data_IF_390441980547
#
_entry.id   IF_390441980547
#
_cell.length_a   1.000
_cell.length_b   1.000
_cell.length_c   1.000
_cell.angle_alpha   90.00
_cell.angle_beta   90.00
_cell.angle_gamma   90.00
#
_symmetry.space_group_name_H-M   'P 1'
#
loop_
_entity.id
_entity.type
_entity.pdbx_description
1 polymer ?
#
# COMPACT_ATOMS: atom_id res chain seq x y z
N UNK A 1 49.56 -45.13 31.37
CA UNK A 1 48.45 -45.08 30.81
C UNK A 1 47.87 -43.73 31.04
N UNK A 2 47.94 -42.54 29.93
CA UNK A 2 47.51 -41.69 30.15
C UNK A 2 46.09 -41.23 29.35
N UNK A 3 45.11 -40.76 30.08
CA UNK A 3 43.91 -40.69 29.53
C UNK A 3 43.53 -39.15 28.99
N UNK A 4 43.29 -39.19 27.40
CA UNK A 4 43.17 -38.23 26.51
C UNK A 4 42.28 -36.99 27.31
N UNK A 5 42.44 -35.67 26.69
CA UNK A 5 41.63 -34.49 27.05
C UNK A 5 40.47 -34.69 25.98
N UNK A 6 39.01 -34.00 27.03
CA UNK A 6 38.06 -34.14 26.24
C UNK A 6 38.07 -32.11 25.37
N UNK A 7 38.19 -32.83 23.82
CA UNK A 7 37.66 -31.63 22.48
C UNK A 7 36.59 -30.77 22.81
N UNK A 8 36.67 -30.08 23.25
CA UNK A 8 36.08 -28.29 23.37
C UNK A 8 35.37 -28.33 21.42
N UNK A 9 34.50 -29.15 20.92
CA UNK A 9 33.33 -28.90 19.81
C UNK A 9 32.01 -28.35 20.30
N UNK A 10 32.18 -27.58 21.39
CA UNK A 10 30.24 -27.16 22.01
C UNK A 10 30.29 -25.92 21.61
N UNK A 11 31.33 -25.08 21.73
CA UNK A 11 30.93 -23.46 21.60
C UNK A 11 30.48 -22.68 20.36
N UNK A 12 30.83 -23.50 19.10
CA UNK A 12 30.92 -23.05 17.68
C UNK A 12 29.47 -22.85 16.84
N UNK A 13 28.29 -23.63 17.34
CA UNK A 13 27.23 -24.31 17.30
C UNK A 13 26.02 -22.66 17.63
N UNK A 14 26.04 -22.29 18.88
CA UNK A 14 25.09 -21.43 19.46
C UNK A 14 25.11 -19.82 19.08
N UNK A 15 26.42 -19.60 18.05
CA UNK A 15 26.41 -18.02 17.95
C UNK A 15 26.02 -17.87 16.24
N UNK A 16 25.13 -19.02 15.78
CA UNK A 16 25.12 -18.79 14.03
C UNK A 16 23.31 -18.58 14.52
N UNK A 17 22.39 -18.97 15.31
CA UNK A 17 21.23 -18.80 15.38
C UNK A 17 20.76 -17.20 15.88
N UNK A 18 21.34 -16.42 16.00
CA UNK A 18 21.02 -15.29 16.53
C UNK A 18 21.22 -14.05 15.44
N UNK A 19 21.46 -14.78 14.27
CA UNK A 19 21.63 -14.07 13.11
C UNK A 19 20.13 -13.92 11.91
N UNK A 20 19.17 -14.41 12.86
CA UNK A 20 17.98 -14.99 11.87
C UNK A 20 16.92 -12.89 12.18
N UNK A 21 17.98 -12.12 11.21
CA UNK A 21 17.17 -10.96 11.03
C UNK A 21 16.28 -10.71 11.12
N UNK A 22 15.64 -9.67 12.06
CA UNK A 22 14.26 -9.10 11.06
C UNK A 22 14.31 -8.48 10.43
N UNK A 23 13.24 -9.35 9.41
CA UNK A 23 13.65 -9.09 7.86
C UNK A 23 12.47 -7.75 8.18
N UNK A 24 13.10 -6.31 7.69
CA UNK A 24 12.62 -5.47 7.93
C UNK A 24 11.96 -5.38 6.27
N UNK A 25 10.20 -4.91 6.34
CA UNK A 25 9.28 -5.37 5.30
C UNK A 25 10.48 -4.32 4.46
N UNK A 26 9.86 -5.35 3.12
CA UNK A 26 9.77 -4.67 1.99
C UNK A 26 9.91 -3.53 1.29
N UNK A 27 10.35 -2.66 1.99
CA UNK A 27 9.54 -0.95 1.86
C UNK A 27 11.56 -0.77 1.33
N UNK A 28 11.54 0.44 0.12
CA UNK A 28 12.68 0.88 -0.05
C UNK A 28 12.67 2.15 1.05
N UNK A 29 13.87 2.02 1.52
CA UNK A 29 14.00 3.46 2.79
C UNK A 29 14.76 4.52 2.27
N UNK A 30 14.14 5.65 1.68
CA UNK A 30 14.91 6.16 1.04
C UNK A 30 16.30 7.01 1.90
N UNK A 31 17.35 7.72 1.81
CA UNK A 31 18.26 8.53 2.00
C UNK A 31 17.77 9.20 3.62
N UNK A 32 16.60 9.66 3.28
CA UNK A 32 15.73 11.06 4.46
C UNK A 32 15.03 9.62 5.48
N UNK A 33 15.22 8.69 5.13
CA UNK A 33 14.41 7.82 5.97
C UNK A 33 12.63 7.79 5.57
N UNK A 34 12.48 8.08 4.46
CA UNK A 34 11.12 7.59 4.01
C UNK A 34 10.89 6.03 3.36
N UNK A 35 9.88 5.84 4.11
CA UNK A 35 9.25 4.27 3.83
C UNK A 35 8.54 4.61 2.48
N UNK A 36 9.16 3.68 1.00
CA UNK A 36 8.49 4.07 -0.10
C UNK A 36 7.92 2.34 -0.10
N UNK A 37 6.17 2.73 -0.22
CA UNK A 37 5.36 1.96 -0.20
C UNK A 37 4.74 1.00 -1.73
N UNK A 38 4.88 2.29 -2.75
CA UNK A 38 4.79 1.85 -4.18
C UNK A 38 5.94 2.98 -5.02
N UNK A 39 7.01 2.62 -5.56
CA UNK A 39 7.93 3.12 -6.09
C UNK A 39 8.33 2.23 -7.62
N UNK A 40 8.44 0.87 -7.34
CA UNK A 40 8.73 0.53 -8.64
C UNK A 40 7.96 -0.57 -8.94
N UNK A 41 7.61 -1.12 -10.25
CA UNK A 41 6.48 -2.32 -10.94
C UNK A 41 6.84 -3.21 -10.28
N UNK A 42 6.36 -4.24 -10.40
CA UNK A 42 6.02 -5.44 -9.99
C UNK A 42 4.90 -6.28 -10.42
N UNK A 43 4.76 -7.59 -11.03
CA UNK A 43 4.04 -8.71 -11.60
C UNK A 43 2.93 -8.27 -10.99
N UNK A 44 1.68 -7.58 -11.35
CA UNK A 44 0.47 -7.54 -10.75
C UNK A 44 -0.18 -8.93 -10.98
N UNK A 45 -0.14 -9.94 -11.44
CA UNK A 45 -0.88 -11.10 -11.49
C UNK A 45 -0.06 -11.79 -10.55
N UNK A 46 0.97 -11.76 -10.06
CA UNK A 46 1.60 -12.47 -8.67
C UNK A 46 2.47 -10.87 -7.93
N UNK A 47 1.50 -10.83 -7.23
CA UNK A 47 1.81 -9.49 -6.85
C UNK A 47 3.07 -10.13 -5.24
N UNK A 48 4.05 -8.91 -4.93
CA UNK A 48 5.09 -9.16 -3.89
C UNK A 48 4.34 -10.03 -2.52
N UNK A 49 4.81 -10.72 -1.54
CA UNK A 49 4.27 -11.16 -0.39
C UNK A 49 3.51 -9.94 0.07
N UNK A 50 3.67 -9.03 0.74
CA UNK A 50 2.79 -7.89 1.16
C UNK A 50 1.56 -7.36 0.59
N UNK A 51 1.30 -7.21 -1.11
CA UNK A 51 0.68 -6.69 -1.93
C UNK A 51 -0.27 -8.03 -2.00
N UNK A 52 -1.68 -7.64 -1.70
CA UNK A 52 -2.70 -8.39 -1.71
C UNK A 52 -4.22 -7.99 -2.56
N UNK A 53 -4.86 -8.51 -3.74
CA UNK A 53 -5.82 -8.25 -4.06
C UNK A 53 -7.34 -8.35 -3.07
N UNK A 54 -7.29 -7.26 -2.34
CA UNK A 54 -8.92 -7.33 -1.62
C UNK A 54 -10.24 -7.84 -2.73
N UNK A 55 -10.00 -7.03 -3.72
CA UNK A 55 -10.82 -7.46 -4.89
C UNK A 55 -9.89 -7.15 -6.24
N UNK A 56 -10.22 -8.74 -7.18
CA UNK A 56 -9.04 -8.45 -8.61
C UNK A 56 -9.89 -7.84 -10.15
N UNK A 57 -9.22 -7.21 -10.37
CA UNK A 57 -9.70 -6.91 -11.22
C UNK A 57 -9.77 -7.32 -12.67
N UNK A 58 -11.38 -7.28 -13.23
CA UNK A 58 -11.06 -8.33 -14.63
C UNK A 58 -9.50 -8.23 -15.56
N UNK A 59 -9.30 -7.48 -15.42
CA UNK A 59 -7.70 -8.26 -16.51
C UNK A 59 -6.70 -7.02 -15.77
N UNK A 60 -5.39 -7.70 -15.45
CA UNK A 60 -4.42 -7.05 -15.64
C UNK A 60 -3.15 -7.12 -16.33
N UNK A 61 -2.19 -6.50 -16.51
CA UNK A 61 -0.79 -6.44 -17.47
C UNK A 61 -1.21 -6.26 -19.11
N UNK A 62 -2.81 -5.61 -19.36
CA UNK A 62 -2.78 -5.55 -20.63
C UNK A 62 -2.78 -4.19 -20.61
N UNK A 63 -2.07 -3.40 -21.83
CA UNK A 63 -2.21 -1.55 -21.88
C UNK A 63 -3.12 -1.56 -23.19
N UNK A 64 -3.71 -2.36 -23.53
CA UNK A 64 -5.13 -3.13 -24.74
C UNK A 64 -6.25 -2.36 -23.98
N UNK A 65 -7.05 -1.51 -24.54
CA UNK A 65 -8.69 -0.83 -24.31
C UNK A 65 -9.50 -2.34 -23.98
N UNK A 66 -9.56 -2.62 -22.74
CA UNK A 66 -10.54 -3.14 -22.25
C UNK A 66 -11.68 -2.95 -21.72
N UNK A 67 -12.82 -3.48 -22.40
CA UNK A 67 -14.40 -2.67 -21.82
C UNK A 67 -14.11 -2.89 -19.98
N UNK A 68 -13.44 -3.84 -20.20
CA UNK A 68 -13.19 -4.27 -18.17
C UNK A 68 -12.49 -3.23 -17.20
N UNK A 69 -12.40 -3.35 -16.37
CA UNK A 69 -11.30 -3.08 -14.91
C UNK A 69 -10.41 -3.56 -15.59
N UNK A 70 -9.18 -1.98 -15.79
CA UNK A 70 -8.01 -2.88 -15.65
C UNK A 70 -6.98 -2.05 -15.22
N UNK A 71 -5.58 -2.87 -14.45
CA UNK A 71 -4.72 -2.67 -13.80
C UNK A 71 -3.36 -2.64 -14.58
N UNK A 72 -2.39 -1.69 -15.00
CA UNK A 72 -1.50 -2.10 -15.46
C UNK A 72 -0.25 -1.17 -15.20
N UNK A 73 0.65 -1.05 -15.53
CA UNK A 73 1.77 -0.04 -15.44
C UNK A 73 2.46 0.41 -16.59
N UNK A 74 2.39 1.59 -16.49
CA UNK A 74 2.39 2.59 -17.58
C UNK A 74 3.99 3.84 -17.60
N UNK A 75 4.47 4.17 -18.49
CA UNK A 75 5.62 5.34 -18.64
C UNK A 75 4.80 6.31 -18.94
N UNK A 76 4.84 7.47 -18.23
CA UNK A 76 4.26 8.54 -18.73
C UNK A 76 5.41 9.61 -18.46
N UNK A 77 5.84 10.31 -19.25
CA UNK A 77 6.79 10.80 -19.73
C UNK A 77 8.26 10.60 -18.61
N UNK A 78 8.47 9.41 -18.80
CA UNK A 78 9.94 9.04 -17.55
C UNK A 78 9.99 8.62 -16.37
N UNK A 79 8.29 8.53 -15.64
CA UNK A 79 7.45 8.08 -14.60
C UNK A 79 6.70 7.08 -15.18
N UNK A 80 7.21 5.67 -14.08
CA UNK A 80 6.37 4.58 -13.86
C UNK A 80 5.48 5.05 -13.04
N UNK A 81 3.91 4.59 -13.23
CA UNK A 81 2.77 4.76 -12.79
C UNK A 81 2.10 3.69 -12.75
N UNK A 82 1.04 3.17 -11.69
CA UNK A 82 0.26 2.52 -11.92
C UNK A 82 -1.03 3.17 -11.98
N UNK A 83 -1.33 2.51 -13.36
CA UNK A 83 -2.82 3.30 -14.16
C UNK A 83 -3.87 2.25 -13.87
N UNK A 84 -4.61 2.70 -13.52
CA UNK A 84 -5.89 2.40 -12.96
C UNK A 84 -7.17 2.78 -13.92
N UNK A 85 -7.78 2.13 -14.57
CA UNK A 85 -9.17 2.39 -15.25
C UNK A 85 -10.20 1.84 -14.83
N UNK A 86 -11.15 2.42 -14.09
CA UNK A 86 -12.04 1.92 -13.47
C UNK A 86 -12.98 1.82 -14.84
N UNK A 87 -13.97 0.52 -15.05
CA UNK A 87 -14.63 0.32 -15.94
C UNK A 87 -15.94 0.25 -15.32
N UNK A 88 -16.60 -1.40 -15.78
CA UNK A 88 -17.86 -1.86 -15.00
C UNK A 88 -16.57 -2.75 -14.26
N UNK A 89 -17.25 -2.73 -12.31
CA UNK A 89 -16.93 -3.59 -11.48
C UNK A 89 -16.36 -2.39 -10.57
N UNK A 90 -15.63 -3.29 -9.74
CA UNK A 90 -14.52 -2.70 -8.64
C UNK A 90 -13.54 -3.70 -8.62
N UNK A 91 -12.24 -3.00 -8.33
CA UNK A 91 -10.96 -3.98 -7.83
C UNK A 91 -9.98 -3.20 -6.41
N UNK A 92 -9.74 -3.50 -6.07
CA UNK A 92 -9.10 -3.49 -4.52
C UNK A 92 -7.32 -3.91 -4.33
N UNK A 93 -6.53 -3.31 -4.40
CA UNK A 93 -5.05 -3.77 -4.16
C UNK A 93 -4.26 -3.18 -3.60
N UNK A 94 -3.92 -3.47 -2.38
CA UNK A 94 -3.34 -2.88 -0.90
C UNK A 94 -2.30 -3.43 -0.54
N UNK A 95 -1.69 -2.71 -0.10
CA UNK A 95 -0.12 -3.34 0.95
C UNK A 95 -0.66 -3.64 2.32
N UNK A 96 0.11 -4.91 2.92
CA UNK A 96 -0.59 -5.07 4.62
C UNK A 96 1.21 -4.38 5.03
N UNK A 97 0.74 -3.27 6.45
CA UNK A 97 1.97 -2.60 6.57
C UNK A 97 1.45 -2.67 8.35
N UNK A 98 2.24 -2.03 8.84
CA UNK A 98 2.56 -2.23 10.16
C UNK A 98 3.20 -1.43 10.65
N UNK A 99 2.77 0.06 10.74
CA UNK A 99 3.84 1.40 10.99
C UNK A 99 2.80 2.30 12.02
N UNK A 100 3.45 2.61 13.08
CA UNK A 100 3.14 2.96 13.93
C UNK A 100 2.52 4.47 13.21
N UNK A 101 1.21 5.07 13.75
CA UNK A 101 1.27 6.16 12.87
C UNK A 101 2.27 7.80 13.42
N UNK A 102 2.73 7.55 14.67
CA UNK A 102 3.27 8.63 15.22
C UNK A 102 4.79 8.43 14.46
N UNK A 103 5.11 7.13 14.30
CA UNK A 103 6.24 7.26 13.75
C UNK A 103 6.67 7.50 12.55
N UNK A 104 5.97 7.77 11.40
CA UNK A 104 5.67 8.24 10.17
C UNK A 104 4.61 8.53 9.71
N UNK A 105 3.97 9.84 10.29
CA UNK A 105 2.76 10.56 10.31
C UNK A 105 2.48 11.12 8.94
N UNK A 106 3.42 11.04 8.06
CA UNK A 106 2.54 11.93 6.97
C UNK A 106 2.34 10.92 5.67
N UNK A 107 1.82 11.13 4.99
CA UNK A 107 1.33 10.46 3.78
C UNK A 107 1.59 11.05 2.67
N UNK A 108 2.00 10.54 1.65
CA UNK A 108 2.09 11.31 0.14
C UNK A 108 1.53 10.44 -1.11
N UNK A 109 1.49 10.78 -1.82
CA UNK A 109 1.53 10.30 -3.35
C UNK A 109 1.31 11.17 -4.26
N UNK A 110 1.77 11.18 -5.62
CA UNK A 110 2.25 11.38 -6.80
C UNK A 110 0.75 10.70 -8.22
N UNK A 111 0.18 11.40 -8.32
CA UNK A 111 -1.42 11.44 -9.06
C UNK A 111 -1.18 12.21 -10.28
N UNK A 112 -2.06 10.87 -11.68
CA UNK A 112 -2.19 11.97 -12.48
C UNK A 112 -3.38 11.40 -13.22
N UNK A 113 -4.84 12.40 -13.47
CA UNK A 113 -5.78 11.65 -14.18
C UNK A 113 -5.79 12.19 -15.43
N UNK A 114 -6.17 11.20 -16.53
CA UNK A 114 -6.68 11.81 -18.25
C UNK A 114 -7.83 12.67 -17.89
N UNK A 115 -8.38 12.96 -19.34
CA UNK A 115 -9.63 14.01 -19.32
C UNK A 115 -10.80 13.41 -19.26
N UNK A 116 -10.46 11.61 -19.38
CA UNK A 116 -12.13 11.51 -19.05
C UNK A 116 -12.33 10.60 -18.09
N UNK A 117 -11.47 10.80 -16.94
CA UNK A 117 -10.88 10.16 -15.57
C UNK A 117 -11.62 11.31 -14.42
N UNK A 118 -13.01 10.51 -14.10
CA UNK A 118 -13.68 11.37 -12.89
C UNK A 118 -13.18 11.22 -11.46
N UNK A 119 -13.13 12.76 -10.56
CA UNK A 119 -13.17 12.04 -9.37
C UNK A 119 -14.13 11.00 -8.73
N UNK A 120 -13.07 10.26 -7.83
CA UNK A 120 -14.00 9.38 -6.87
C UNK A 120 -14.35 7.79 -7.65
N UNK A 121 -13.99 7.83 -9.04
CA UNK A 121 -13.46 6.44 -9.59
C UNK A 121 -12.55 5.66 -8.79
N UNK A 122 -11.39 6.50 -8.60
CA UNK A 122 -10.27 5.72 -8.05
C UNK A 122 -10.25 6.63 -6.10
N UNK A 123 -9.66 5.96 -5.29
CA UNK A 123 -9.55 5.68 -4.09
C UNK A 123 -8.45 5.12 -3.28
N UNK A 124 -7.49 5.99 -2.48
CA UNK A 124 -6.82 6.01 -1.42
C UNK A 124 -7.47 4.78 -0.08
N UNK A 125 -7.16 3.58 -0.32
CA UNK A 125 -7.40 2.93 1.31
C UNK A 125 -6.64 2.95 2.50
N UNK A 126 -7.15 3.83 3.59
CA UNK A 126 -5.93 3.21 4.46
C UNK A 126 -6.92 2.94 5.57
N UNK A 127 -6.45 1.74 6.14
CA UNK A 127 -6.55 1.05 7.45
C UNK A 127 -6.34 1.17 8.78
N UNK A 128 -6.46 1.22 9.58
CA UNK A 128 -5.82 1.57 10.90
C UNK A 128 -6.51 0.54 11.62
N UNK A 129 -5.53 0.67 13.28
CA UNK A 129 -5.71 -0.41 14.00
C UNK A 129 -5.18 0.37 14.96
N UNK A 130 -6.13 0.33 16.17
CA UNK A 130 -5.43 0.13 17.85
C UNK A 130 -5.03 -0.92 18.14
N UNK A 131 -4.47 -0.48 19.12
CA UNK A 131 -3.70 -1.77 20.08
C UNK A 131 -4.98 -2.47 20.60
N UNK A 132 -6.15 -1.29 21.71
CA UNK A 132 -6.74 -1.25 22.34
C UNK A 132 -8.05 -2.18 21.52
N UNK A 133 -8.17 -2.56 20.48
CA UNK A 133 -9.33 -3.31 19.20
C UNK A 133 -9.11 -4.82 18.97
N UNK A 134 -7.53 -4.72 19.88
CA UNK A 134 -7.06 -6.33 19.96
C UNK A 134 -5.68 -6.95 18.83
N UNK A 135 -5.41 -8.36 18.80
CA UNK A 135 -4.34 -8.46 18.36
C UNK A 135 -3.92 -7.90 17.04
N UNK A 136 -2.65 -7.71 16.98
CA UNK A 136 -2.01 -7.23 15.66
C UNK A 136 -1.61 -8.64 15.34
N UNK A 137 -2.17 -9.58 15.17
CA UNK A 137 -1.56 -10.58 14.76
C UNK A 137 -1.14 -11.07 13.00
N UNK A 138 -0.68 -12.42 12.40
CA UNK A 138 -0.53 -12.20 11.42
C UNK A 138 -1.93 -12.72 10.63
N UNK A 139 -2.36 -13.29 11.30
CA UNK A 139 -3.72 -13.74 11.23
C UNK A 139 -5.16 -12.37 10.58
N UNK A 140 -5.22 -11.55 10.97
CA UNK A 140 -5.43 -10.54 10.65
C UNK A 140 -5.26 -9.59 9.53
N UNK A 141 -3.96 -9.27 9.47
CA UNK A 141 -3.11 -8.92 8.57
C UNK A 141 -3.14 -10.17 7.30
N UNK A 142 -3.19 -11.23 7.65
CA UNK A 142 -3.28 -12.71 6.98
C UNK A 142 -4.35 -12.62 5.98
N UNK A 143 -5.38 -12.41 5.82
CA UNK A 143 -6.20 -12.08 5.36
C UNK A 143 -6.34 -11.34 4.07
N UNK A 144 -5.57 -10.34 3.92
CA UNK A 144 -5.41 -9.63 2.82
C UNK A 144 -6.05 -8.66 2.16
N UNK A 145 -7.34 -8.33 3.85
CA UNK A 145 -8.81 -7.13 3.82
C UNK A 145 -8.08 -6.37 4.69
N UNK A 146 -8.01 -4.88 4.50
CA UNK A 146 -8.50 -3.87 5.91
C UNK A 146 -8.85 -4.09 6.51
N UNK A 147 -8.70 -4.07 8.21
CA UNK A 147 -10.04 -3.91 9.45
C UNK A 147 -10.78 -3.39 8.73
N UNK A 148 -12.19 -3.96 9.20
CA UNK A 148 -13.54 -3.22 8.80
C UNK A 148 -13.69 -2.15 9.39
N UNK A 149 -13.34 -2.38 10.53
CA UNK A 149 -13.78 -0.86 11.11
C UNK A 149 -13.63 0.19 11.52
N UNK A 150 -12.11 0.27 10.96
CA UNK A 150 -11.04 1.34 10.70
C UNK A 150 -10.22 1.60 9.26
N UNK A 151 -11.75 2.00 8.19
CA UNK A 151 -10.88 2.14 7.43
C UNK A 151 -11.84 3.71 6.45
N UNK A 152 -10.41 4.25 6.59
CA UNK A 152 -10.76 5.58 5.57
C UNK A 152 -10.40 5.50 3.92
N UNK A 153 -11.86 6.19 2.97
CA UNK A 153 -11.24 5.82 1.75
C UNK A 153 -11.05 7.80 1.62
N UNK A 154 -10.08 7.91 0.48
CA UNK A 154 -9.77 8.84 -0.03
C UNK A 154 -9.96 9.15 -1.20
N UNK A 155 -11.13 9.96 -2.11
CA UNK A 155 -10.99 9.81 -3.26
C UNK A 155 -10.06 10.24 -4.19
N UNK A 156 -9.07 9.76 -5.07
CA UNK A 156 -8.02 10.76 -5.26
C UNK A 156 -8.56 11.48 -6.76
N UNK A 157 -8.09 13.00 -6.32
CA UNK A 157 -8.28 13.75 -7.73
C UNK A 157 -9.16 15.00 -6.68
N UNK A 158 -9.97 13.91 -5.66
CA UNK A 158 -10.97 15.24 -4.81
C UNK A 158 -12.03 15.76 -5.74
N UNK A 159 -11.57 17.11 -5.75
CA UNK A 159 -12.91 18.05 -6.88
C UNK A 159 -12.14 18.27 -7.98
N UNK A 160 -11.36 17.84 -8.06
CA UNK A 160 -10.56 18.43 -9.65
C UNK A 160 -11.06 17.42 -10.71
N UNK A 161 -11.16 17.90 -12.15
CA UNK A 161 -11.46 17.10 -12.99
C UNK A 161 -10.40 17.66 -13.74
N UNK A 162 -9.63 17.14 -15.16
CA UNK A 162 -9.03 17.04 -16.27
C UNK A 162 -7.73 17.43 -16.00
N UNK A 163 -7.19 17.80 -14.92
CA UNK A 163 -5.88 17.73 -14.69
C UNK A 163 -4.50 16.82 -15.52
N UNK A 164 -4.04 17.41 -16.42
CA UNK A 164 -2.79 16.93 -17.24
C UNK A 164 -1.96 17.02 -16.61
N UNK A 165 -1.42 17.17 -15.50
CA UNK A 165 -0.18 17.87 -14.64
C UNK A 165 -0.10 16.40 -13.64
N UNK A 166 1.15 15.98 -13.38
CA UNK A 166 1.26 15.27 -12.28
C UNK A 166 1.22 16.37 -10.69
N UNK A 167 -0.13 16.14 -9.84
CA UNK A 167 0.01 16.67 -7.92
C UNK A 167 0.08 15.23 -7.46
N UNK A 168 0.52 15.80 -6.21
CA UNK A 168 1.36 15.26 -5.08
C UNK A 168 0.12 15.86 -3.92
N UNK A 169 -0.70 14.84 -3.21
CA UNK A 169 -1.40 14.74 -2.03
C UNK A 169 -0.77 14.52 -0.74
N UNK A 170 -0.95 15.11 -0.13
CA UNK A 170 -0.16 15.05 1.10
C UNK A 170 -0.81 15.05 2.69
N UNK A 171 -0.90 14.31 3.86
CA UNK A 171 -1.55 13.60 4.75
C UNK A 171 -1.25 13.75 5.73
N UNK A 172 -1.23 14.84 7.29
CA UNK A 172 -1.18 13.80 8.58
C UNK A 172 -2.40 13.04 8.84
N UNK A 173 -1.89 11.64 8.99
CA UNK A 173 -2.34 10.55 9.49
C UNK A 173 -3.22 10.05 10.72
N UNK A 174 -2.33 11.26 11.67
CA UNK A 174 -3.00 11.14 13.20
C UNK A 174 -3.86 12.36 12.97
N UNK A 175 -3.67 13.13 12.24
CA UNK A 175 -5.28 14.46 11.69
C UNK A 175 -6.20 13.82 11.10
N UNK A 176 -5.89 12.84 10.67
CA UNK A 176 -6.55 12.13 9.52
C UNK A 176 -7.61 11.00 10.09
N UNK A 177 -7.01 10.33 11.24
CA UNK A 177 -6.90 9.24 12.47
C UNK A 177 -8.49 10.18 12.98
N UNK A 178 -8.16 10.86 14.04
CA UNK A 178 -8.69 11.85 14.96
C UNK A 178 -10.10 12.47 14.56
N UNK A 179 -9.86 12.45 13.23
CA UNK A 179 -10.86 13.52 12.63
C UNK A 179 -12.25 12.19 12.38
N UNK A 180 -12.27 11.02 12.28
CA UNK A 180 -12.77 9.64 12.22
C UNK A 180 -13.01 9.59 12.98
N UNK A 181 -11.90 9.56 14.20
CA UNK A 181 -12.23 8.09 15.85
C UNK A 181 -11.68 9.35 17.17
N UNK A 182 -12.23 10.16 17.33
CA UNK A 182 -11.87 11.38 17.93
C UNK A 182 -11.57 10.71 19.38
N UNK A 183 -12.02 9.57 20.21
CA UNK A 183 -11.98 8.83 21.26
C UNK A 183 -10.84 8.22 21.35
N UNK A 184 -10.02 7.54 20.26
CA UNK A 184 -9.25 7.07 19.78
C UNK A 184 -7.86 7.56 20.29
N UNK A 185 -7.14 7.21 21.49
CA UNK A 185 -5.31 7.38 21.72
C UNK A 185 -4.78 7.20 20.20
N UNK A 186 -3.97 8.01 19.92
CA UNK A 186 -3.33 7.63 18.45
C UNK A 186 -1.91 7.43 18.63
N UNK A 187 -1.26 7.34 20.15
CA UNK A 187 -0.15 6.93 20.36
C UNK A 187 -0.16 5.23 20.35
N UNK A 188 -1.30 4.51 19.83
CA UNK A 188 -0.84 3.17 19.93
C UNK A 188 -1.75 3.10 18.19
N UNK A 189 -2.33 3.76 17.47
CA UNK A 189 -2.29 3.52 16.17
C UNK A 189 -1.60 2.88 15.20
N UNK A 190 -1.91 2.41 14.38
CA UNK A 190 -0.89 1.88 13.12
C UNK A 190 -1.36 1.77 12.23
N UNK A 191 -1.04 2.67 10.98
CA UNK A 191 -1.73 1.65 9.80
C UNK A 191 -1.48 0.56 9.29
N UNK A 192 -2.26 -0.28 8.72
CA UNK A 192 -1.84 -1.77 8.80
C UNK A 192 -2.14 -1.89 7.55
N UNK A 193 -2.96 -0.78 6.58
CA UNK A 193 -3.50 -1.05 5.25
C UNK A 193 -3.21 -0.03 4.63
N UNK A 194 -2.57 -0.23 3.25
CA UNK A 194 -2.49 1.33 2.29
C UNK A 194 -2.96 0.21 1.06
N UNK A 195 -4.16 0.86 0.48
CA UNK A 195 -4.51 0.32 -0.63
C UNK A 195 -4.64 1.23 -1.58
N UNK A 196 -5.22 0.55 -3.09
CA UNK A 196 -5.77 1.50 -3.84
C UNK A 196 -6.95 0.97 -4.52
N UNK A 197 -7.89 1.64 -4.56
CA UNK A 197 -9.46 1.15 -5.11
C UNK A 197 -9.74 1.76 -6.56
N UNK A 198 -10.11 0.64 -7.23
CA UNK A 198 -11.23 1.70 -8.46
C UNK A 198 -12.68 1.10 -8.47
N UNK A 199 -13.66 1.89 -8.76
CA UNK A 199 -15.17 1.21 -9.12
C UNK A 199 -15.51 2.37 -10.38
N UNK A 200 -16.50 1.58 -11.23
CA UNK A 200 -17.11 2.06 -12.13
C UNK A 200 -18.02 1.53 -12.59
N UNK A 201 -19.21 2.54 -13.30
CA UNK A 201 -20.54 1.80 -13.68
C UNK A 201 -20.35 1.98 -14.99
N UNK A 202 -19.68 1.98 -15.64
CA UNK A 202 -19.34 3.17 -17.44
C UNK A 202 -18.79 1.54 -18.36
N UNK A 203 -18.87 2.14 -19.30
CA UNK A 203 -18.73 1.13 -20.31
C UNK A 203 -17.06 1.84 -20.92
N UNK A 204 -16.31 1.04 -20.63
CA UNK A 204 -14.99 1.75 -21.46
C UNK A 204 -14.45 2.25 -22.41
N UNK A 205 -15.12 2.53 -22.90
CA UNK A 205 -15.38 3.76 -24.00
C UNK A 205 -15.26 5.28 -23.61
N UNK A 206 -15.75 5.26 -22.42
CA UNK A 206 -15.50 6.49 -21.34
C UNK A 206 -14.82 6.35 -20.45
N UNK A 207 -14.30 5.55 -19.93
CA UNK A 207 -13.87 5.24 -18.49
C UNK A 207 -12.35 5.95 -18.70
N UNK A 208 -12.19 7.01 -17.79
CA UNK A 208 -10.74 7.62 -17.63
C UNK A 208 -9.67 6.86 -16.99
N UNK A 209 -8.20 7.54 -17.20
CA UNK A 209 -7.58 6.74 -16.27
C UNK A 209 -6.42 7.33 -15.45
N UNK A 210 -6.47 6.48 -14.33
CA UNK A 210 -6.23 7.40 -12.64
C UNK A 210 -5.02 6.48 -12.96
N UNK A 211 -3.63 7.66 -12.98
CA UNK A 211 -2.12 7.08 -12.77
C UNK A 211 -1.61 7.08 -11.35
N UNK A 212 -0.54 6.53 -10.80
CA UNK A 212 -0.27 6.53 -9.27
C UNK A 212 0.74 6.20 -9.15
N UNK A 213 1.75 6.87 -8.62
CA UNK A 213 3.54 6.69 -8.54
C UNK A 213 3.49 7.05 -7.16
N UNK A 214 4.75 6.70 -6.64
CA UNK A 214 5.32 6.96 -5.36
C UNK A 214 4.42 7.37 -4.13
N UNK A 215 3.44 6.28 -3.73
CA UNK A 215 3.23 6.40 -2.59
C UNK A 215 4.13 6.16 -0.86
N UNK A 216 4.52 7.10 -0.37
CA UNK A 216 5.46 7.38 0.46
C UNK A 216 4.99 7.46 2.27
N UNK A 217 5.64 7.26 3.00
CA UNK A 217 5.42 7.51 4.33
C UNK A 217 6.51 8.11 4.84
N UNK A 218 6.61 9.04 5.63
CA UNK A 218 7.69 10.46 6.05
C UNK A 218 7.44 10.69 7.51
N UNK A 219 8.09 10.91 7.93
CA UNK A 219 8.28 11.51 9.52
C UNK A 219 8.41 13.43 9.15
#
# INVERSE_FOLDING_TARGET
MRLPAPRRIGLAFAVFYLLTGCSLPDAGVSVEGDLKLLYAPFPLNNPPRYWHYAERPAKLDTGEQSKANSLYWEDIDGRIALAMRPAIGTFELGRRTNIAVLASPYLSFDWLMNASAQPGDTELVLGFRAQSHGDWGESDLGAGKPPVDHVIRLPIGGDMTGIKEWQRDYFDLSALHRRYWPDTDTIDVRLVWIGIAASGDQGADVAGVTYLSHILLSR
#
